data_IF_404716911654
#
_entry.id   IF_404716911654
#
_cell.length_a   1.000
_cell.length_b   1.000
_cell.length_c   1.000
_cell.angle_alpha   90.00
_cell.angle_beta   90.00
_cell.angle_gamma   90.00
#
_symmetry.space_group_name_H-M   'P 1'
#
loop_
_entity.id
_entity.type
_entity.pdbx_description
1 polymer ?
#
# COMPACT_ATOMS: atom_id res chain seq x y z
N UNK A 1 45.09 -33.85 -5.14
CA UNK A 1 45.01 -35.06 -5.35
C UNK A 1 43.55 -36.08 -5.39
N UNK A 2 43.38 -35.91 -6.71
CA UNK A 2 42.96 -37.56 -7.45
C UNK A 2 41.27 -37.00 -7.27
N UNK A 3 40.59 -36.52 -8.57
CA UNK A 3 39.49 -37.03 -9.15
C UNK A 3 39.67 -39.00 -9.78
N UNK A 4 39.25 -39.41 -9.86
CA UNK A 4 37.42 -39.25 -10.70
C UNK A 4 36.54 -40.31 -10.86
N UNK A 5 35.75 -40.35 -11.42
CA UNK A 5 35.02 -40.90 -13.14
C UNK A 5 33.20 -41.65 -12.76
N UNK A 6 32.73 -40.87 -13.76
CA UNK A 6 31.97 -41.52 -15.14
C UNK A 6 30.94 -42.87 -14.67
N UNK A 7 29.34 -42.80 -14.57
CA UNK A 7 29.05 -43.34 -16.29
C UNK A 7 27.64 -43.16 -16.29
N UNK A 8 27.17 -42.65 -17.63
CA UNK A 8 25.95 -42.91 -18.19
C UNK A 8 25.66 -44.01 -18.59
N UNK A 9 24.04 -44.09 -18.72
CA UNK A 9 23.45 -45.21 -18.86
C UNK A 9 22.00 -44.49 -20.20
N UNK A 10 22.02 -44.45 -21.30
CA UNK A 10 21.05 -44.24 -22.13
C UNK A 10 19.73 -44.99 -22.47
N UNK A 11 18.72 -44.73 -23.11
CA UNK A 11 17.83 -44.92 -23.95
C UNK A 11 16.57 -45.88 -23.17
N UNK A 12 15.15 -45.36 -23.80
CA UNK A 12 14.31 -46.33 -24.33
C UNK A 12 13.25 -45.17 -24.60
N UNK A 13 13.20 -45.39 -26.00
CA UNK A 13 11.53 -44.64 -26.78
C UNK A 13 10.69 -45.56 -27.12
N UNK A 14 9.33 -45.98 -27.38
CA UNK A 14 8.26 -46.95 -27.88
C UNK A 14 7.35 -46.02 -27.82
N UNK A 15 7.13 -45.80 -28.94
CA UNK A 15 5.92 -45.21 -29.55
C UNK A 15 5.14 -46.41 -30.30
N UNK A 16 3.86 -46.87 -30.24
CA UNK A 16 2.51 -46.97 -30.83
C UNK A 16 1.47 -46.13 -30.38
N UNK A 17 0.09 -45.81 -31.23
CA UNK A 17 -0.55 -45.86 -32.47
C UNK A 17 -1.82 -45.53 -32.52
N UNK A 18 -1.79 -44.91 -33.45
CA UNK A 18 -3.40 -45.13 -33.63
C UNK A 18 -4.03 -46.05 -33.70
N UNK A 19 -5.63 -45.87 -33.62
CA UNK A 19 -6.64 -46.47 -34.59
C UNK A 19 -8.37 -46.06 -34.57
N UNK A 20 -8.43 -44.91 -35.46
CA UNK A 20 -9.59 -44.42 -35.89
C UNK A 20 -10.81 -45.84 -36.01
N UNK A 21 -11.80 -44.72 -35.24
CA UNK A 21 -13.20 -45.81 -36.20
C UNK A 21 -14.23 -44.84 -35.84
N UNK A 22 -14.30 -44.53 -36.62
CA UNK A 22 -16.34 -44.00 -37.34
C UNK A 22 -17.50 -44.93 -37.68
N UNK A 23 -18.42 -44.51 -37.34
CA UNK A 23 -19.68 -45.13 -38.07
C UNK A 23 -20.93 -44.44 -36.94
N UNK A 24 -22.05 -44.19 -38.40
CA UNK A 24 -22.36 -43.39 -38.38
C UNK A 24 -24.09 -43.95 -38.36
N UNK A 25 -25.14 -42.84 -38.18
CA UNK A 25 -26.23 -43.15 -38.51
C UNK A 25 -27.19 -43.28 -37.25
N UNK A 26 -28.15 -42.26 -36.50
CA UNK A 26 -29.50 -42.04 -37.84
C UNK A 26 -30.45 -40.91 -37.09
N UNK A 27 -31.19 -39.98 -37.43
CA UNK A 27 -32.49 -39.20 -37.58
C UNK A 27 -33.38 -40.07 -36.42
N UNK A 28 -33.83 -39.08 -35.37
CA UNK A 28 -34.95 -38.83 -35.29
C UNK A 28 -35.53 -37.40 -34.66
N UNK A 29 -36.31 -37.06 -35.31
CA UNK A 29 -36.84 -35.41 -35.14
C UNK A 29 -38.39 -35.65 -34.55
N UNK A 30 -38.65 -35.13 -33.33
CA UNK A 30 -39.82 -35.06 -32.64
C UNK A 30 -39.42 -32.95 -32.28
N UNK A 31 -40.29 -32.80 -33.36
CA UNK A 31 -40.70 -31.09 -32.45
C UNK A 31 -41.14 -30.64 -31.08
N UNK A 32 -41.15 -29.72 -30.32
CA UNK A 32 -41.75 -29.22 -29.43
C UNK A 32 -41.64 -27.86 -29.04
N UNK A 33 -42.33 -26.79 -29.81
CA UNK A 33 -42.07 -25.10 -29.83
C UNK A 33 -41.89 -24.78 -28.35
N UNK A 34 -40.98 -24.52 -27.80
CA UNK A 34 -41.32 -23.52 -26.86
C UNK A 34 -40.33 -21.96 -27.27
N UNK A 35 -41.06 -21.28 -27.33
CA UNK A 35 -41.55 -19.62 -26.96
C UNK A 35 -40.28 -19.37 -26.65
N UNK A 36 -39.07 -18.76 -27.36
CA UNK A 36 -37.49 -17.83 -26.74
C UNK A 36 -38.35 -17.00 -26.37
N UNK A 37 -38.10 -17.06 -24.77
CA UNK A 37 -38.26 -15.17 -24.12
C UNK A 37 -37.47 -14.47 -24.24
N UNK A 38 -37.78 -13.16 -24.97
CA UNK A 38 -36.46 -12.74 -25.20
C UNK A 38 -36.08 -11.96 -24.38
N UNK A 39 -34.83 -13.07 -23.96
CA UNK A 39 -33.57 -11.91 -22.96
C UNK A 39 -32.98 -10.61 -22.87
N UNK A 40 -33.91 -10.00 -22.16
CA UNK A 40 -33.88 -8.55 -21.68
C UNK A 40 -32.09 -8.22 -21.60
N UNK A 41 -31.74 -7.32 -22.52
CA UNK A 41 -30.15 -6.85 -22.33
C UNK A 41 -29.81 -5.96 -21.39
N UNK A 42 -31.09 -5.84 -20.58
CA UNK A 42 -30.33 -4.88 -19.33
C UNK A 42 -29.76 -5.56 -18.08
N UNK A 43 -29.08 -6.51 -18.15
CA UNK A 43 -28.56 -7.42 -16.63
C UNK A 43 -27.02 -7.02 -17.20
N UNK A 44 -26.45 -6.72 -17.66
CA UNK A 44 -24.87 -5.75 -17.18
C UNK A 44 -25.02 -4.79 -15.93
N UNK A 45 -25.14 -5.48 -15.26
CA UNK A 45 -25.44 -4.78 -14.01
C UNK A 45 -23.31 -5.06 -14.15
N UNK A 46 -23.25 -3.77 -14.48
CA UNK A 46 -21.37 -3.01 -14.74
C UNK A 46 -21.09 -3.26 -12.97
N UNK A 47 -20.34 -4.74 -12.85
CA UNK A 47 -19.70 -4.69 -11.32
C UNK A 47 -19.07 -3.41 -11.47
N UNK A 48 -19.39 -2.17 -9.86
CA UNK A 48 -19.00 -1.29 -9.86
C UNK A 48 -17.44 -1.44 -9.17
N UNK A 49 -16.15 -1.40 -10.58
CA UNK A 49 -14.89 -2.04 -9.72
C UNK A 49 -14.43 -0.35 -8.93
N UNK A 50 -14.13 -1.17 -7.66
CA UNK A 50 -13.53 -0.25 -6.78
C UNK A 50 -12.14 0.33 -7.17
N UNK A 51 -12.18 2.12 -7.09
CA UNK A 51 -10.89 2.87 -7.57
C UNK A 51 -9.73 1.87 -7.44
N UNK A 52 -8.55 2.34 -8.03
CA UNK A 52 -7.35 1.78 -8.08
C UNK A 52 -6.55 3.18 -7.33
N UNK A 53 -5.92 3.17 -5.99
CA UNK A 53 -4.97 3.70 -6.04
C UNK A 53 -3.67 3.94 -5.22
N UNK A 54 -3.18 4.96 -5.78
CA UNK A 54 -1.68 4.33 -5.30
C UNK A 54 -1.16 6.26 -4.30
N UNK A 55 -1.28 5.28 -2.91
CA UNK A 55 -0.06 6.82 -1.75
C UNK A 55 1.11 5.65 -1.78
N UNK A 56 1.51 7.04 -1.42
CA UNK A 56 2.68 6.81 -0.46
C UNK A 56 3.55 7.74 0.92
N UNK A 57 3.80 6.93 1.70
CA UNK A 57 4.14 7.90 2.53
C UNK A 57 5.58 7.11 3.27
N UNK A 58 6.05 8.38 3.71
CA UNK A 58 7.73 8.71 4.28
C UNK A 58 7.70 8.93 5.76
N UNK A 59 8.42 8.31 6.50
CA UNK A 59 8.55 8.44 8.39
C UNK A 59 10.03 9.43 8.55
N UNK A 60 9.88 10.01 9.60
CA UNK A 60 10.69 10.41 10.56
C UNK A 60 11.78 12.05 10.25
N UNK A 61 11.18 12.26 8.90
CA UNK A 61 11.19 13.36 8.63
C UNK A 61 12.68 14.29 8.29
N UNK A 62 13.53 12.40 7.70
CA UNK A 62 14.87 13.03 7.38
C UNK A 62 15.58 14.02 6.47
N UNK A 63 15.68 15.05 6.36
CA UNK A 63 16.73 15.64 4.79
C UNK A 63 16.37 14.80 3.47
N UNK A 64 16.77 13.51 3.46
CA UNK A 64 16.91 12.74 2.27
C UNK A 64 15.39 12.60 1.87
N UNK A 65 14.36 13.20 2.53
CA UNK A 65 13.14 12.81 1.92
C UNK A 65 12.91 13.86 0.81
N UNK A 66 13.93 14.80 0.92
CA UNK A 66 13.71 16.23 -0.06
C UNK A 66 14.13 15.15 -1.60
N UNK A 67 14.66 14.35 -1.13
CA UNK A 67 15.40 13.51 -2.74
C UNK A 67 13.91 12.82 -3.31
N UNK A 68 13.26 11.93 -2.19
CA UNK A 68 12.17 10.95 -2.12
C UNK A 68 11.02 12.13 -2.88
N UNK A 69 10.87 12.80 -2.66
CA UNK A 69 10.11 13.77 -3.18
C UNK A 69 10.00 14.55 -4.40
N UNK A 70 11.50 14.45 -5.01
CA UNK A 70 11.80 14.40 -6.04
C UNK A 70 11.57 13.25 -6.78
N UNK A 71 11.89 12.59 -6.38
CA UNK A 71 11.66 10.98 -7.34
C UNK A 71 10.35 10.91 -7.37
N UNK A 72 8.98 11.39 -6.59
CA UNK A 72 8.14 11.09 -6.97
C UNK A 72 7.04 12.27 -7.72
N UNK A 73 7.62 13.65 -7.46
CA UNK A 73 7.06 14.47 -8.36
C UNK A 73 7.37 14.23 -9.55
N UNK A 74 8.70 13.88 -10.16
CA UNK A 74 9.13 13.73 -11.76
C UNK A 74 8.21 12.47 -12.31
N UNK A 75 7.75 11.67 -11.04
CA UNK A 75 6.62 10.35 -11.78
C UNK A 75 5.38 10.77 -11.49
N UNK A 76 4.34 12.01 -11.09
CA UNK A 76 3.41 12.83 -10.55
C UNK A 76 2.85 11.66 -9.65
N UNK A 77 3.75 11.17 -8.70
CA UNK A 77 3.19 10.30 -7.41
C UNK A 77 2.68 11.35 -5.97
N UNK A 78 1.73 10.71 -5.79
CA UNK A 78 1.35 11.93 -4.88
C UNK A 78 2.15 11.19 -3.11
N UNK A 79 2.58 11.72 -1.84
CA UNK A 79 3.22 11.36 -0.91
C UNK A 79 2.95 12.23 0.03
N UNK A 80 2.95 11.22 1.40
CA UNK A 80 2.73 12.19 3.01
C UNK A 80 4.26 11.95 3.48
N UNK A 81 4.65 13.07 4.43
CA UNK A 81 5.62 12.88 4.69
C UNK A 81 5.43 12.98 6.15
N UNK A 82 5.38 12.07 6.91
CA UNK A 82 5.65 12.62 8.76
C UNK A 82 6.83 12.87 9.20
N UNK A 83 7.06 13.71 9.89
CA UNK A 83 7.53 14.47 10.49
C UNK A 83 7.34 15.00 12.17
N UNK A 84 8.72 13.69 13.15
CA UNK A 84 8.34 14.61 14.55
C UNK A 84 9.09 15.52 14.55
N UNK A 85 8.57 16.48 15.94
CA UNK A 85 9.07 17.74 16.16
C UNK A 85 10.57 17.77 16.27
N UNK A 86 11.13 17.26 17.23
CA UNK A 86 12.37 17.09 17.49
C UNK A 86 13.60 16.10 16.71
N UNK A 87 13.08 15.42 15.43
CA UNK A 87 13.75 14.38 15.18
C UNK A 87 13.94 12.84 15.04
N UNK A 88 14.23 12.31 14.85
CA UNK A 88 14.43 10.80 15.05
C UNK A 88 15.69 10.51 15.45
N UNK A 89 16.43 9.59 16.51
CA UNK A 89 17.49 9.02 16.91
C UNK A 89 18.99 9.27 15.96
N UNK A 90 18.19 8.84 14.57
CA UNK A 90 18.96 8.00 13.55
C UNK A 90 19.03 8.77 12.44
N UNK A 91 18.31 10.36 12.39
CA UNK A 91 18.36 10.92 11.53
C UNK A 91 18.55 12.58 11.85
N UNK A 92 19.40 13.06 11.19
CA UNK A 92 18.61 14.66 11.65
C UNK A 92 17.57 15.14 11.11
N UNK A 93 16.60 15.87 11.87
CA UNK A 93 15.37 16.75 11.60
C UNK A 93 15.57 17.64 10.50
N UNK A 94 14.50 17.29 9.23
CA UNK A 94 14.43 18.41 8.32
C UNK A 94 14.07 19.47 8.89
N UNK A 95 14.72 20.80 8.60
CA UNK A 95 14.22 21.68 8.98
C UNK A 95 13.20 22.43 8.31
N UNK A 96 12.43 23.35 9.01
CA UNK A 96 11.43 24.32 8.38
C UNK A 96 11.33 25.15 7.17
N UNK A 97 12.69 24.89 6.15
CA UNK A 97 12.60 25.45 4.76
C UNK A 97 12.71 23.69 3.86
N UNK A 98 13.01 22.77 4.35
CA UNK A 98 12.49 21.60 3.98
C UNK A 98 11.06 20.94 4.00
N UNK A 99 10.48 21.83 5.31
CA UNK A 99 8.98 21.65 4.84
C UNK A 99 8.12 22.05 4.57
N UNK A 100 8.45 23.13 4.23
CA UNK A 100 7.98 24.68 3.16
C UNK A 100 8.00 23.68 1.90
N UNK A 101 9.40 23.47 1.28
CA UNK A 101 9.96 22.97 0.09
C UNK A 101 8.87 21.86 -0.20
N UNK A 102 8.58 20.45 0.41
CA UNK A 102 7.68 19.47 0.40
C UNK A 102 5.90 19.77 0.17
N UNK A 103 5.67 21.25 0.73
CA UNK A 103 4.55 21.53 0.93
C UNK A 103 4.10 22.36 -0.47
N UNK A 104 4.99 23.06 -0.59
CA UNK A 104 4.98 23.80 -2.07
C UNK A 104 4.91 23.14 -3.68
N UNK A 105 5.52 21.69 -3.04
CA UNK A 105 5.39 21.06 -4.04
C UNK A 105 4.09 20.32 -4.41
N UNK A 106 3.13 20.30 -3.38
CA UNK A 106 2.19 19.42 -3.55
C UNK A 106 2.14 18.75 -2.48
N UNK A 107 2.92 18.04 -1.70
CA UNK A 107 3.10 17.08 -0.99
C UNK A 107 2.47 16.96 0.35
N UNK A 108 1.67 16.07 1.44
CA UNK A 108 1.24 16.28 2.56
C UNK A 108 2.51 16.00 3.35
N UNK A 109 2.39 17.28 4.54
CA UNK A 109 3.05 16.65 5.79
C UNK A 109 1.97 16.36 6.88
N UNK A 110 2.31 15.19 8.01
CA UNK A 110 2.00 14.37 8.62
C UNK A 110 2.35 14.81 10.11
N UNK A 111 2.25 14.53 10.95
CA UNK A 111 2.55 14.16 12.28
C UNK A 111 3.05 13.24 12.83
N UNK A 112 4.51 13.17 13.46
CA UNK A 112 4.78 11.65 14.05
C UNK A 112 5.40 11.88 15.04
N UNK A 113 4.35 12.55 15.92
CA UNK A 113 4.54 13.17 17.39
C UNK A 113 5.97 14.04 17.66
N UNK A 114 5.96 14.09 18.65
CA UNK A 114 7.20 14.88 19.41
C UNK A 114 8.43 14.11 19.26
N UNK A 115 8.56 13.69 20.16
CA UNK A 115 10.40 12.40 20.55
C UNK A 115 9.99 11.65 19.95
N UNK A 116 9.09 11.08 19.15
CA UNK A 116 8.75 9.61 18.64
C UNK A 116 9.00 8.46 19.46
N UNK A 117 8.26 8.41 20.55
CA UNK A 117 8.07 7.54 21.66
C UNK A 117 7.04 6.46 21.80
N UNK A 118 7.36 5.19 21.80
CA UNK A 118 6.20 4.39 22.48
C UNK A 118 5.07 4.95 23.12
N UNK A 119 3.89 5.70 22.18
CA UNK A 119 3.05 5.99 22.28
C UNK A 119 2.25 5.38 23.52
N UNK A 120 1.69 3.97 23.41
CA UNK A 120 1.16 2.99 24.30
C UNK A 120 1.65 3.13 25.95
N UNK A 121 3.03 3.49 26.14
CA UNK A 121 3.58 3.35 27.03
C UNK A 121 3.92 4.25 28.11
N UNK A 122 3.40 6.06 26.86
CA UNK A 122 3.15 7.31 27.70
C UNK A 122 2.13 7.21 28.93
N UNK A 123 2.09 8.02 29.55
CA UNK A 123 1.35 8.79 30.45
C UNK A 123 0.26 9.41 29.59
N UNK A 124 -1.13 9.60 30.32
CA UNK A 124 -2.04 10.81 29.72
C UNK A 124 -1.27 11.92 29.13
N UNK A 125 -1.07 12.76 30.25
CA UNK A 125 0.06 14.07 29.94
C UNK A 125 0.81 13.74 28.86
N UNK A 126 1.95 12.80 28.90
CA UNK A 126 2.80 12.95 27.53
C UNK A 126 2.01 12.58 26.30
N UNK A 127 1.31 11.54 25.94
CA UNK A 127 0.35 11.47 25.02
C UNK A 127 -0.08 12.91 24.44
N UNK A 128 -0.96 13.51 25.43
CA UNK A 128 -1.24 14.88 24.86
C UNK A 128 -0.43 15.61 24.61
N UNK A 129 0.80 16.00 24.73
CA UNK A 129 1.64 16.37 24.15
C UNK A 129 2.82 15.99 23.04
N UNK A 130 2.76 14.83 23.26
CA UNK A 130 3.24 14.02 21.62
C UNK A 130 2.31 14.26 20.59
N UNK A 131 0.97 14.20 20.88
CA UNK A 131 -0.05 14.19 19.58
C UNK A 131 -0.23 15.41 19.54
N UNK A 132 -0.67 16.33 20.35
CA UNK A 132 -1.04 18.41 20.30
C UNK A 132 -0.05 18.63 19.72
N UNK A 133 0.65 18.76 20.56
CA UNK A 133 2.04 19.67 20.63
C UNK A 133 2.69 19.53 18.70
N UNK A 134 2.51 18.28 18.52
CA UNK A 134 3.35 18.14 17.30
C UNK A 134 2.50 18.50 16.32
N UNK A 135 0.49 18.37 16.40
CA UNK A 135 -0.33 18.70 14.93
C UNK A 135 0.30 20.31 15.25
N UNK A 136 0.00 20.94 16.54
CA UNK A 136 0.17 22.39 16.48
C UNK A 136 1.75 23.04 15.80
N UNK A 137 2.38 22.60 16.49
CA UNK A 137 3.59 22.75 16.27
C UNK A 137 4.11 22.90 14.22
N UNK A 138 3.63 21.99 13.95
CA UNK A 138 3.67 21.38 12.45
C UNK A 138 2.60 22.51 11.52
N UNK A 139 1.77 22.88 12.35
CA UNK A 139 0.42 24.01 11.91
C UNK A 139 1.50 25.51 11.55
N UNK A 140 1.44 25.57 12.77
CA UNK A 140 2.15 26.73 12.94
C UNK A 140 3.38 26.99 11.86
N UNK A 141 4.05 26.12 11.71
CA UNK A 141 5.52 26.12 10.94
C UNK A 141 4.87 25.99 9.36
N UNK A 142 3.72 25.60 8.88
CA UNK A 142 3.54 25.42 7.50
C UNK A 142 2.36 26.66 7.48
N UNK A 143 1.62 26.68 8.36
CA UNK A 143 0.20 28.16 8.46
C UNK A 143 -0.67 27.38 7.48
N UNK A 144 -0.88 26.08 7.68
CA UNK A 144 -1.96 25.54 7.29
C UNK A 144 -2.17 24.33 8.60
N UNK A 145 -3.71 23.50 8.15
CA UNK A 145 -3.77 22.22 8.57
C UNK A 145 -3.18 20.85 8.61
N UNK A 146 -2.61 20.22 9.52
CA UNK A 146 -2.02 18.98 9.73
C UNK A 146 -3.59 17.37 9.44
N UNK A 147 -3.63 17.45 8.69
CA UNK A 147 -4.94 16.22 8.92
C UNK A 147 -4.59 14.82 8.95
N UNK A 148 -3.22 14.06 9.08
CA UNK A 148 -3.26 13.13 9.17
C UNK A 148 -1.67 12.72 10.35
N UNK A 149 -2.02 11.70 10.94
CA UNK A 149 -1.09 11.69 12.60
C UNK A 149 -0.23 9.54 11.74
N UNK A 150 1.24 9.54 11.75
CA UNK A 150 1.50 8.50 11.75
C UNK A 150 2.06 7.87 13.37
N UNK A 151 1.95 6.42 13.71
CA UNK A 151 1.92 6.19 15.23
C UNK A 151 3.54 5.72 15.10
N UNK A 152 4.51 6.38 15.79
CA UNK A 152 5.88 5.89 16.35
C UNK A 152 5.69 4.78 16.02
N UNK A 153 6.69 3.67 15.25
CA UNK A 153 7.13 2.36 15.24
C UNK A 153 5.44 1.22 14.60
N UNK A 154 4.09 2.12 14.19
CA UNK A 154 3.41 2.17 13.86
C UNK A 154 2.42 1.42 15.48
N UNK A 155 3.14 1.49 16.82
CA UNK A 155 2.27 1.27 17.53
C UNK A 155 1.33 2.05 18.35
N UNK A 156 0.16 1.35 18.39
CA UNK A 156 -0.92 2.34 19.04
C UNK A 156 -1.81 1.77 20.14
N UNK A 157 -2.78 2.00 21.03
CA UNK A 157 -3.76 0.98 21.43
C UNK A 157 -4.98 2.31 21.37
N UNK A 158 -5.73 1.96 22.09
CA UNK A 158 -7.43 2.44 22.13
C UNK A 158 -7.18 3.95 23.01
N UNK A 159 -6.33 4.26 23.58
CA UNK A 159 -6.13 5.55 23.90
C UNK A 159 -5.43 6.30 23.19
N UNK A 160 -4.44 6.02 22.72
CA UNK A 160 -3.41 6.57 21.63
C UNK A 160 -4.42 7.31 20.43
N UNK A 161 -5.31 6.24 20.02
CA UNK A 161 -6.25 6.29 18.84
C UNK A 161 -7.34 7.56 19.23
N UNK A 162 -7.49 7.44 20.31
CA UNK A 162 -8.66 8.18 20.99
C UNK A 162 -8.04 9.72 21.36
N UNK A 163 -7.03 9.57 21.50
CA UNK A 163 -5.59 11.18 21.05
C UNK A 163 -5.88 11.69 20.10
N UNK A 164 -5.39 10.63 19.46
CA UNK A 164 -5.09 11.23 18.38
C UNK A 164 -6.32 11.86 17.19
N UNK A 165 -7.66 11.15 17.74
CA UNK A 165 -9.03 11.71 17.36
C UNK A 165 -9.22 12.97 17.69
N UNK A 166 -8.97 12.98 18.87
CA UNK A 166 -9.45 14.29 20.00
C UNK A 166 -8.87 15.47 19.67
N UNK A 167 -7.63 15.47 19.08
CA UNK A 167 -6.39 16.46 18.56
C UNK A 167 -7.01 16.22 17.14
N UNK A 168 -7.42 16.15 16.92
CA UNK A 168 -8.88 16.40 15.40
C UNK A 168 -7.95 16.41 13.67
N UNK A 169 -7.05 15.00 13.79
CA UNK A 169 -6.51 14.27 13.13
C UNK A 169 -7.67 13.99 11.89
N UNK A 170 -7.91 13.53 10.56
CA UNK A 170 -8.72 13.16 9.79
C UNK A 170 -8.16 11.20 10.30
N UNK A 171 -7.63 10.82 10.58
CA UNK A 171 -6.50 9.59 10.30
C UNK A 171 -5.43 9.79 10.53
N UNK A 172 -4.75 8.20 11.19
CA UNK A 172 -3.75 7.65 11.31
C UNK A 172 -3.56 6.45 10.88
N UNK A 173 -2.11 6.70 10.47
CA UNK A 173 -1.61 5.00 9.90
C UNK A 173 -0.36 4.66 10.44
N UNK A 174 -0.90 3.34 10.32
CA UNK A 174 -0.41 2.54 10.80
C UNK A 174 1.10 1.22 10.21
N UNK A 175 1.66 0.86 10.46
CA UNK A 175 2.47 -0.19 9.77
C UNK A 175 1.79 -1.79 9.78
N UNK A 176 0.78 -1.99 9.68
CA UNK A 176 0.46 -3.10 8.88
C UNK A 176 0.74 -3.48 7.95
N UNK A 177 1.28 -4.31 7.58
CA UNK A 177 1.65 -4.98 5.99
C UNK A 177 0.57 -5.57 4.93
N UNK A 178 0.95 -5.21 4.06
CA UNK A 178 0.26 -6.60 3.11
C UNK A 178 -1.56 -5.89 2.60
N UNK A 179 -1.99 -4.73 3.56
CA UNK A 179 -3.35 -4.61 3.16
C UNK A 179 -3.56 -3.94 1.57
N UNK A 180 -4.63 -4.11 0.90
CA UNK A 180 -4.85 -3.54 -0.18
C UNK A 180 -6.59 -3.20 -0.53
N UNK A 181 -7.52 -3.35 1.09
CA UNK A 181 -8.82 -2.88 0.98
C UNK A 181 -8.48 -0.96 0.71
N UNK A 182 -9.66 -0.71 0.29
CA UNK A 182 -10.14 0.81 0.09
C UNK A 182 -10.74 0.87 1.56
N UNK A 183 -11.28 -0.08 2.47
CA UNK A 183 -12.36 0.34 3.31
C UNK A 183 -11.54 -0.08 4.16
N UNK A 184 -11.03 0.68 5.54
CA UNK A 184 -10.65 0.21 6.93
C UNK A 184 -11.10 1.65 7.56
N UNK A 185 -10.20 1.40 8.86
CA UNK A 185 -10.78 2.24 10.16
C UNK A 185 -9.86 3.41 9.86
N UNK A 186 -10.46 4.57 9.34
CA UNK A 186 -9.38 5.94 9.13
C UNK A 186 -8.04 6.14 10.12
N UNK A 187 -8.58 5.75 11.33
CA UNK A 187 -7.44 5.83 12.53
C UNK A 187 -6.54 4.16 12.50
N UNK A 188 -6.37 3.70 11.43
CA UNK A 188 -5.71 2.32 11.47
C UNK A 188 -5.71 1.83 10.03
N UNK A 189 -4.70 3.11 9.59
CA UNK A 189 -4.79 3.11 7.70
C UNK A 189 -3.56 2.18 7.67
N UNK A 190 -3.69 1.12 6.84
CA UNK A 190 -2.90 0.34 6.91
C UNK A 190 -1.93 0.41 5.76
N UNK A 191 -0.75 -0.50 5.30
CA UNK A 191 0.13 -0.45 4.07
C UNK A 191 0.00 -1.34 3.31
N UNK A 192 0.74 -1.93 1.89
CA UNK A 192 0.91 -2.39 1.63
C UNK A 192 2.09 -2.90 1.31
N UNK A 193 3.40 -2.56 1.58
CA UNK A 193 4.50 -2.34 1.66
C UNK A 193 5.13 -1.55 2.21
N UNK A 194 6.12 -1.74 3.15
CA UNK A 194 7.71 -0.69 3.26
C UNK A 194 8.33 -1.02 2.01
N UNK A 195 9.07 -0.05 1.82
CA UNK A 195 10.38 -0.21 0.88
C UNK A 195 11.32 -0.41 1.67
N UNK A 196 11.81 -1.64 2.42
CA UNK A 196 12.84 -1.91 2.48
C UNK A 196 12.76 -3.61 2.49
N UNK A 197 13.85 -4.62 2.53
CA UNK A 197 13.77 -6.20 2.44
C UNK A 197 13.28 -7.05 3.44
N UNK A 198 12.02 -6.93 4.13
CA UNK A 198 12.02 -7.80 5.52
C UNK A 198 12.33 -9.34 5.11
N UNK A 199 12.46 -9.71 6.19
CA UNK A 199 12.16 -11.49 6.20
C UNK A 199 10.97 -12.17 6.15
N UNK A 200 10.98 -13.49 5.54
CA UNK A 200 9.21 -13.76 5.95
C UNK A 200 8.80 -13.93 6.93
N UNK A 201 9.72 -14.32 8.38
CA UNK A 201 9.52 -13.95 9.57
C UNK A 201 8.72 -12.94 9.50
N UNK A 202 9.42 -11.65 9.61
CA UNK A 202 8.42 -9.95 10.00
C UNK A 202 7.50 -10.16 8.88
N UNK A 203 7.30 -10.49 8.13
CA UNK A 203 5.60 -10.34 7.33
C UNK A 203 5.37 -11.08 8.17
N UNK A 204 5.50 -12.41 8.38
CA UNK A 204 4.18 -13.59 9.42
C UNK A 204 4.01 -13.03 10.79
N UNK A 205 5.00 -12.04 11.37
CA UNK A 205 4.59 -11.57 12.90
C UNK A 205 4.23 -10.15 12.54
N UNK A 206 4.48 -9.68 11.63
CA UNK A 206 3.43 -8.52 11.34
C UNK A 206 1.79 -8.98 10.49
N UNK A 207 1.75 -9.81 10.13
CA UNK A 207 0.79 -10.45 9.52
C UNK A 207 -0.08 -10.79 10.99
N UNK A 208 0.27 -11.45 11.81
CA UNK A 208 -0.18 -12.37 13.33
C UNK A 208 -0.18 -10.70 14.31
N UNK A 209 0.15 -9.89 14.26
CA UNK A 209 -0.07 -8.41 14.73
C UNK A 209 -0.96 -7.77 14.59
N UNK A 210 -1.26 -7.67 13.35
CA UNK A 210 -2.20 -6.41 12.73
C UNK A 210 -3.92 -6.70 12.57
N UNK A 211 -3.58 -8.13 13.33
CA UNK A 211 -5.40 -8.72 13.62
C UNK A 211 -6.52 -8.82 12.61
N UNK A 212 -5.91 -8.48 11.22
CA UNK A 212 -6.90 -9.09 10.04
C UNK A 212 -6.55 -10.57 9.55
N UNK A 213 -6.28 -11.42 10.44
CA UNK A 213 -6.55 -12.70 10.03
C UNK A 213 -7.14 -13.69 9.02
N UNK A 214 -8.47 -12.94 8.83
CA UNK A 214 -9.25 -14.04 7.64
C UNK A 214 -9.20 -13.13 6.47
N UNK A 215 -8.67 -12.28 5.86
CA UNK A 215 -8.65 -11.33 4.90
C UNK A 215 -7.53 -11.74 4.16
N UNK A 216 -6.30 -11.90 4.57
CA UNK A 216 -4.73 -11.64 3.85
C UNK A 216 -4.19 -13.23 3.97
N UNK A 217 -4.79 -14.49 4.50
CA UNK A 217 -4.51 -16.35 4.18
C UNK A 217 -3.82 -16.57 2.72
N UNK A 218 -4.80 -15.84 1.68
CA UNK A 218 -4.21 -16.34 0.47
C UNK A 218 -3.39 -16.10 0.12
N UNK A 219 -2.14 -14.35 0.68
CA UNK A 219 -1.65 -13.95 0.29
C UNK A 219 -0.16 -14.60 0.90
N UNK A 220 -0.03 -15.44 2.12
CA UNK A 220 1.06 -15.42 3.75
C UNK A 220 1.47 -17.21 2.45
N UNK A 221 0.57 -17.85 1.52
CA UNK A 221 1.36 -18.82 0.81
C UNK A 221 2.10 -18.66 -0.30
N UNK A 222 2.32 -17.46 -0.91
CA UNK A 222 2.72 -16.84 -2.33
C UNK A 222 3.99 -15.32 -1.27
N UNK A 223 4.50 -15.50 -0.47
CA UNK A 223 5.28 -14.43 0.13
C UNK A 223 7.03 -14.74 -0.69
N UNK A 224 7.51 -13.54 -0.92
CA UNK A 224 8.34 -13.71 -1.88
C UNK A 224 9.85 -14.03 -0.59
N UNK A 225 10.61 -15.02 -1.41
CA UNK A 225 12.26 -15.25 -0.60
C UNK A 225 12.64 -13.80 -0.21
N UNK A 226 13.51 -14.17 0.96
CA UNK A 226 13.33 -12.54 1.55
C UNK A 226 14.81 -12.12 0.77
N UNK A 227 14.74 -10.79 0.40
CA UNK A 227 15.31 -9.55 -0.10
C UNK A 227 14.77 -9.54 -1.54
N UNK A 228 13.29 -9.69 -1.70
CA UNK A 228 12.18 -8.86 -2.83
C UNK A 228 11.42 -8.36 -2.35
N UNK A 229 11.52 -7.52 -1.87
CA UNK A 229 10.59 -6.55 -1.56
C UNK A 229 10.04 -5.67 -2.62
N UNK A 230 10.47 -5.59 -3.85
CA UNK A 230 10.14 -4.83 -5.22
C UNK A 230 9.30 -5.83 -6.09
N UNK A 231 9.89 -7.31 -6.24
CA UNK A 231 8.39 -8.01 -6.57
C UNK A 231 7.52 -8.16 -6.14
N UNK A 232 7.89 -8.18 -4.59
CA UNK A 232 6.47 -8.24 -3.47
C UNK A 232 5.33 -6.70 -3.64
N UNK A 233 6.09 -5.59 -4.07
CA UNK A 233 5.43 -4.19 -4.71
C UNK A 233 4.86 -4.49 -5.43
N UNK A 234 5.23 -4.76 -6.58
CA UNK A 234 4.99 -4.97 -8.00
C UNK A 234 3.61 -5.97 -8.25
N UNK A 235 3.45 -7.23 -7.52
CA UNK A 235 2.51 -8.31 -7.13
C UNK A 235 1.07 -7.58 -6.22
N UNK A 236 1.40 -6.54 -5.34
CA UNK A 236 0.27 -6.40 -4.30
C UNK A 236 0.13 -4.99 -5.50
N UNK A 237 1.03 -4.26 -5.96
CA UNK A 237 0.48 -3.21 -7.36
C UNK A 237 -0.52 -4.00 -8.17
N UNK A 238 -0.63 -5.16 -8.88
CA UNK A 238 -0.73 -5.58 -10.13
C UNK A 238 -2.38 -5.93 -9.21
N UNK A 239 -2.45 -6.66 -8.08
CA UNK A 239 -3.33 -7.30 -7.28
C UNK A 239 -4.64 -6.20 -6.98
N UNK A 240 -3.76 -4.92 -6.52
CA UNK A 240 -4.71 -3.33 -6.80
C UNK A 240 -5.61 -3.05 -7.89
N UNK A 241 -4.59 -3.19 -9.14
CA UNK A 241 -5.24 -2.30 -10.25
C UNK A 241 -6.18 -4.02 -11.15
N UNK A 242 -5.97 -4.94 -10.76
CA UNK A 242 -7.37 -6.01 -11.18
C UNK A 242 -8.29 -6.14 -10.19
N UNK A 243 -8.28 -5.81 -8.98
CA UNK A 243 -9.20 -5.60 -8.22
C UNK A 243 -9.83 -4.48 -7.82
N UNK A 244 -9.20 -3.74 -7.79
CA UNK A 244 -9.10 -1.93 -7.09
C UNK A 244 -8.78 -2.43 -5.59
N UNK A 245 -8.87 -0.95 -5.15
CA UNK A 245 -8.36 -0.66 -3.72
C UNK A 245 -6.96 -0.03 -3.73
N UNK A 246 -6.09 -0.48 -2.56
CA UNK A 246 -5.06 1.03 -2.36
C UNK A 246 -4.16 0.31 -2.26
N UNK A 247 -2.96 0.72 -3.19
CA UNK A 247 -1.65 -0.04 -2.59
C UNK A 247 -0.66 1.48 -2.01
N UNK A 248 -0.47 1.20 -1.37
CA UNK A 248 0.14 2.25 0.33
C UNK A 248 1.63 1.51 -0.03
N UNK A 249 2.93 2.24 -0.28
CA UNK A 249 3.80 2.18 -0.31
C UNK A 249 4.23 3.17 1.05
N UNK A 250 5.13 2.63 2.04
CA UNK A 250 6.20 3.83 2.85
C UNK A 250 7.40 3.19 3.26
N UNK A 251 7.95 3.74 4.12
CA UNK A 251 9.57 3.66 3.90
C UNK A 251 9.86 5.10 5.00
N UNK A 252 11.50 4.90 4.65
CA UNK A 252 12.32 5.62 5.51
C UNK A 252 13.40 6.52 4.69
N UNK A 253 13.42 7.32 4.50
CA UNK A 253 14.37 7.78 3.46
C UNK A 253 16.00 7.30 3.79
N UNK A 254 16.26 7.55 5.41
CA UNK A 254 17.65 7.31 5.95
C UNK A 254 17.78 5.49 5.78
N UNK A 255 16.48 4.79 5.67
CA UNK A 255 17.22 3.25 5.61
C UNK A 255 17.21 3.30 3.97
N UNK A 256 16.47 3.37 3.29
CA UNK A 256 16.78 3.46 1.81
C UNK A 256 18.32 3.95 1.03
N UNK A 257 18.61 4.77 1.96
CA UNK A 257 20.41 5.58 2.39
C UNK A 257 21.04 4.35 2.72
N UNK A 258 21.11 4.04 3.18
CA UNK A 258 22.07 2.88 4.42
C UNK A 258 22.40 1.77 3.91
N UNK A 259 20.98 0.94 3.28
CA UNK A 259 20.88 -0.04 2.61
C UNK A 259 21.20 0.57 1.41
N UNK A 260 21.06 1.22 0.73
CA UNK A 260 21.48 1.42 -1.03
C UNK A 260 20.28 1.03 -1.81
N UNK A 261 19.38 1.08 -1.52
CA UNK A 261 17.91 0.69 -2.17
C UNK A 261 17.44 1.93 -2.62
N UNK A 262 18.24 2.70 -3.16
CA UNK A 262 17.59 3.80 -4.18
C UNK A 262 17.73 3.45 -5.60
N UNK A 263 17.81 2.57 -6.23
CA UNK A 263 17.88 1.85 -7.20
C UNK A 263 16.58 0.54 -7.28
N UNK A 264 16.32 -0.05 -6.19
CA UNK A 264 14.94 -0.86 -5.93
C UNK A 264 13.86 0.15 -5.65
N UNK A 265 13.93 1.36 -5.50
CA UNK A 265 13.08 2.08 -5.49
C UNK A 265 12.85 2.77 -6.50
N UNK A 266 13.21 3.31 -6.91
CA UNK A 266 13.64 3.89 -8.52
C UNK A 266 12.63 2.95 -9.06
N UNK A 267 12.81 1.73 -9.55
CA UNK A 267 11.73 0.53 -9.83
C UNK A 267 10.38 0.69 -9.46
N UNK A 268 10.50 0.62 -8.57
CA UNK A 268 8.99 0.27 -7.90
C UNK A 268 8.37 1.42 -8.02
N UNK A 269 8.72 3.28 -8.20
CA UNK A 269 8.37 3.67 -8.02
C UNK A 269 7.76 3.84 -10.14
N UNK A 270 8.38 3.87 -10.76
CA UNK A 270 8.44 3.77 -12.03
C UNK A 270 7.51 3.00 -12.75
N UNK A 271 7.29 1.48 -12.02
CA UNK A 271 6.35 0.21 -12.25
C UNK A 271 4.77 0.56 -12.01
N UNK A 272 4.75 1.62 -10.15
CA UNK A 272 3.28 1.94 -10.10
C UNK A 272 2.93 3.43 -10.67
N UNK A 273 4.05 4.53 -11.44
CA UNK A 273 3.31 5.16 -11.51
C UNK A 273 2.87 5.66 -13.21
N UNK A 274 2.15 6.49 -13.67
CA UNK A 274 1.64 7.15 -15.14
C UNK A 274 0.69 6.14 -15.44
N UNK A 275 0.13 5.02 -14.64
CA UNK A 275 -0.80 3.89 -14.93
C UNK A 275 -2.40 5.02 -15.30
N UNK A 276 -3.05 4.44 -16.37
CA UNK A 276 -4.50 5.03 -16.54
C UNK A 276 -4.92 4.54 -15.65
N UNK A 277 -6.07 4.66 -15.36
CA UNK A 277 -7.72 4.99 -14.54
C UNK A 277 -6.97 4.97 -13.10
N UNK A 278 -5.22 4.75 -12.28
CA UNK A 278 -4.86 4.63 -11.09
C UNK A 278 -4.74 6.39 -10.93
N UNK A 279 -5.64 6.87 -9.26
CA UNK A 279 -5.65 7.68 -8.40
C UNK A 279 -4.35 7.68 -7.46
N UNK A 280 -3.92 8.22 -8.07
CA UNK A 280 -2.54 9.09 -7.03
C UNK A 280 -3.00 10.28 -6.09
N UNK A 281 -3.28 9.85 -4.26
CA UNK A 281 -3.36 10.75 -3.75
C UNK A 281 -2.57 10.86 -2.42
N UNK A 282 -2.47 11.35 -1.66
CA UNK A 282 -1.97 11.09 -0.57
C UNK A 282 -2.72 10.38 0.82
N UNK A 283 -2.50 10.41 1.93
CA UNK A 283 -2.75 9.59 2.77
C UNK A 283 -4.29 10.13 3.25
N UNK A 284 -4.22 11.59 3.68
CA UNK A 284 -5.66 12.13 4.00
C UNK A 284 -6.50 12.23 2.96
N UNK A 285 -6.30 12.41 1.21
CA UNK A 285 -6.96 12.43 0.11
C UNK A 285 -7.64 10.98 0.41
N UNK A 286 -7.29 9.47 0.41
CA UNK A 286 -7.60 8.25 0.62
C UNK A 286 -8.90 7.94 1.70
N UNK A 287 -8.23 8.89 2.76
CA UNK A 287 -9.18 9.00 4.14
C UNK A 287 -10.46 9.33 3.34
N UNK A 288 -10.80 10.87 3.24
CA UNK A 288 -11.71 11.14 2.20
C UNK A 288 -12.51 10.47 1.39
N UNK A 289 -11.59 10.33 0.38
CA UNK A 289 -12.55 9.31 -0.51
C UNK A 289 -13.06 8.16 -0.12
N UNK A 290 -12.52 7.06 1.10
CA UNK A 290 -13.25 6.52 1.96
C UNK A 290 -14.52 6.88 2.11
N UNK A 291 -14.16 7.86 2.53
CA UNK A 291 -15.89 8.37 3.81
C UNK A 291 -16.66 8.90 2.67
N UNK A 292 -16.55 9.11 1.04
CA UNK A 292 -17.86 9.70 0.41
C UNK A 292 -18.47 8.56 0.13
N UNK A 293 -19.81 8.47 -0.25
CA UNK A 293 -20.64 7.50 -0.64
C UNK A 293 -20.37 6.76 -1.72
N UNK A 294 -20.75 5.41 -2.05
CA UNK A 294 -20.03 4.79 -2.54
C UNK A 294 -20.55 5.63 -4.52
N UNK A 295 -21.48 6.17 -4.63
CA UNK A 295 -22.06 7.03 -6.01
C UNK A 295 -21.56 7.91 -6.36
N UNK A 296 -21.12 8.75 -5.30
CA UNK A 296 -20.40 9.99 -5.55
C UNK A 296 -19.00 9.94 -5.64
N UNK A 297 -18.05 8.77 -4.88
CA UNK A 297 -17.03 7.99 -5.31
C UNK A 297 -16.62 7.77 -6.55
N UNK A 298 -18.00 7.05 -7.07
CA UNK A 298 -17.58 6.48 -8.62
C UNK A 298 -17.91 7.47 -9.61
N UNK A 299 -18.31 8.54 -9.53
CA UNK A 299 -18.27 10.06 -10.15
C UNK A 299 -17.12 10.42 -10.22
N UNK A 300 -16.39 10.86 -8.88
CA UNK A 300 -14.88 11.74 -8.57
C UNK A 300 -14.32 10.44 -9.22
N UNK A 301 -13.79 9.35 -8.75
CA UNK A 301 -13.05 8.31 -9.64
C UNK A 301 -13.17 8.39 -11.16
N UNK A 302 -14.44 8.59 -12.20
CA UNK A 302 -14.47 8.71 -13.27
C UNK A 302 -14.18 9.78 -14.11
N UNK A 303 -13.67 10.89 -12.86
CA UNK A 303 -13.26 12.72 -13.87
C UNK A 303 -12.13 12.60 -12.96
N UNK A 304 -11.18 11.88 -13.01
CA UNK A 304 -10.14 12.02 -12.62
C UNK A 304 -9.17 12.35 -11.68
N UNK A 305 -10.34 12.91 -10.54
CA UNK A 305 -10.19 13.17 -9.48
C UNK A 305 -9.88 12.90 -8.21
#
# INVERSE_FOLDING_TARGET
MILPIHKAGETRATARQESDMNIGSTLAVNGNGAEATPQNPDTFAASAHQPIIVTTSWDDGDPLDLQIARMLADRRLAGTFYIPIKGHHRSARMDRAGMLSLDAQGFEIGAHGVSHPNLPQCDASQLVREVETCKQRLEDDLSKEVSMFAYPNGRHNSNVIASVRQAGFVGARTTAMLARELIFDPFRMPTSVQAFPHSQLDYLKNFLTSGDFRRNWSHLTRLPRARQWVELAMRLFDSVVNNGGVFHLYGHSWEINDFKLWEELRVVLEYVSNRQGVLYLPNSGVVRLMNVDPSTRKVLCSAGL
#
